data_IF_097679626664
#
_entry.id   IF_097679626664
#
_cell.length_a   1.000
_cell.length_b   1.000
_cell.length_c   1.000
_cell.angle_alpha   90.00
_cell.angle_beta   90.00
_cell.angle_gamma   90.00
#
_symmetry.space_group_name_H-M   'P 1'
#
loop_
_entity.id
_entity.type
_entity.pdbx_description
1 polymer ?
#
# COMPACT_ATOMS: atom_id res chain seq x y z
N UNK A 1 12.41 4.70 -12.03
CA UNK A 1 12.20 6.02 -12.31
C UNK A 1 13.38 6.85 -12.83
N UNK A 2 14.38 6.59 -11.65
CA UNK A 2 15.81 7.24 -11.73
C UNK A 2 16.22 7.23 -13.00
N UNK A 3 16.49 5.64 -13.40
CA UNK A 3 16.75 5.52 -14.42
C UNK A 3 16.79 6.31 -15.88
N UNK A 4 14.82 6.21 -15.79
CA UNK A 4 14.49 6.47 -17.05
C UNK A 4 14.59 7.76 -17.61
N UNK A 5 15.11 8.66 -16.22
CA UNK A 5 15.10 9.91 -16.23
C UNK A 5 16.97 10.33 -17.04
N UNK A 6 17.24 9.68 -16.39
CA UNK A 6 19.00 9.77 -17.02
C UNK A 6 19.63 9.20 -18.54
N UNK A 7 18.58 8.13 -18.58
CA UNK A 7 18.47 7.31 -20.09
C UNK A 7 17.83 8.72 -21.06
N UNK A 8 16.68 9.46 -20.49
CA UNK A 8 16.56 10.66 -21.42
C UNK A 8 16.98 11.75 -21.71
N UNK A 9 18.65 12.24 -20.80
CA UNK A 9 19.08 12.97 -21.10
C UNK A 9 20.33 12.16 -21.61
N UNK A 10 20.32 11.23 -22.30
CA UNK A 10 21.48 10.69 -22.95
C UNK A 10 22.74 10.16 -21.73
N UNK A 11 22.79 10.03 -20.80
CA UNK A 11 23.72 9.88 -19.84
C UNK A 11 23.46 8.13 -19.56
N UNK A 12 24.36 7.46 -19.47
CA UNK A 12 24.43 6.20 -19.64
C UNK A 12 25.27 5.94 -18.04
N UNK A 13 24.33 5.20 -16.84
CA UNK A 13 24.94 4.92 -15.48
C UNK A 13 25.68 3.88 -15.27
N UNK A 14 26.69 4.91 -14.92
CA UNK A 14 27.88 3.73 -14.72
C UNK A 14 29.08 4.91 -14.16
N UNK A 15 30.10 3.88 -13.87
CA UNK A 15 31.73 4.40 -12.72
C UNK A 15 32.14 6.00 -13.83
N UNK A 16 31.73 5.73 -15.44
CA UNK A 16 32.17 6.46 -16.28
C UNK A 16 31.14 8.02 -16.26
N UNK A 17 30.04 8.05 -15.67
CA UNK A 17 29.76 9.08 -15.30
C UNK A 17 30.40 10.86 -14.18
N UNK A 18 31.15 9.29 -13.36
CA UNK A 18 31.79 10.45 -12.22
C UNK A 18 33.11 11.09 -12.65
N UNK A 19 33.38 10.68 -14.65
CA UNK A 19 34.49 10.99 -15.20
C UNK A 19 34.37 11.29 -16.47
N UNK A 20 32.64 11.56 -16.60
CA UNK A 20 32.55 12.61 -18.09
C UNK A 20 31.48 13.25 -17.87
N UNK A 21 30.89 13.40 -16.41
CA UNK A 21 30.16 14.41 -16.28
C UNK A 21 30.37 14.88 -14.55
N UNK A 22 31.05 14.88 -13.89
CA UNK A 22 31.19 15.32 -12.48
C UNK A 22 30.82 16.84 -12.16
N UNK A 23 30.48 17.23 -12.82
CA UNK A 23 29.46 18.66 -12.31
C UNK A 23 27.52 18.34 -12.52
N UNK A 24 27.40 17.31 -12.79
CA UNK A 24 26.19 16.66 -12.62
C UNK A 24 25.91 15.76 -11.75
N UNK A 25 26.60 14.60 -11.28
CA UNK A 25 26.65 14.24 -10.30
C UNK A 25 27.13 14.63 -9.18
N UNK A 26 27.87 16.07 -8.88
CA UNK A 26 28.57 15.81 -7.94
C UNK A 26 27.28 17.24 -7.52
N UNK A 27 26.55 17.86 -8.83
CA UNK A 27 25.02 18.71 -8.48
C UNK A 27 23.97 17.75 -8.29
N UNK A 28 24.14 16.61 -8.17
CA UNK A 28 22.86 15.76 -7.63
C UNK A 28 23.19 15.33 -6.42
N UNK A 29 24.21 15.08 -5.99
CA UNK A 29 24.70 14.87 -5.06
C UNK A 29 24.59 16.36 -3.38
N UNK A 30 25.06 17.10 -4.23
CA UNK A 30 24.69 18.61 -3.28
C UNK A 30 22.91 18.85 -3.19
N UNK A 31 22.34 18.56 -4.48
CA UNK A 31 21.02 18.70 -4.22
C UNK A 31 20.04 17.94 -3.40
N UNK A 32 20.57 16.50 -2.95
CA UNK A 32 20.37 15.75 -2.16
C UNK A 32 20.30 15.83 -1.02
N UNK A 33 21.40 16.40 -0.81
CA UNK A 33 22.13 16.76 0.65
C UNK A 33 20.96 17.95 1.01
N UNK A 34 21.46 18.89 0.54
CA UNK A 34 20.29 20.44 0.39
C UNK A 34 19.13 20.26 0.53
N UNK A 35 18.24 19.30 0.17
CA UNK A 35 16.60 18.96 0.11
C UNK A 35 16.73 17.74 1.18
N UNK A 36 17.51 16.70 1.93
CA UNK A 36 16.86 16.45 3.18
C UNK A 36 17.53 17.47 4.30
N UNK A 37 18.25 18.62 4.28
CA UNK A 37 18.79 19.00 5.23
C UNK A 37 17.42 20.13 5.16
N UNK A 38 16.76 20.69 4.00
CA UNK A 38 15.49 21.56 3.83
C UNK A 38 13.95 20.71 4.45
N UNK A 39 14.34 19.22 4.04
CA UNK A 39 12.78 18.67 4.28
C UNK A 39 12.82 18.15 5.84
N UNK A 40 13.92 18.20 6.09
CA UNK A 40 14.18 18.00 7.90
C UNK A 40 14.07 19.15 8.37
N UNK A 41 14.70 20.43 7.78
CA UNK A 41 14.35 21.63 8.48
C UNK A 41 12.40 21.92 8.56
N UNK A 42 12.21 21.66 7.34
CA UNK A 42 10.61 21.73 7.14
C UNK A 42 10.16 21.15 7.73
N UNK A 43 9.85 19.10 7.78
CA UNK A 43 9.10 18.43 8.76
C UNK A 43 9.42 18.86 10.34
N UNK A 44 10.40 19.37 10.73
CA UNK A 44 10.29 19.73 12.43
C UNK A 44 9.00 20.37 13.09
N UNK A 45 8.83 21.81 12.14
CA UNK A 45 7.67 22.27 12.29
C UNK A 45 6.55 21.74 11.77
N UNK A 46 6.54 20.95 10.74
CA UNK A 46 4.96 20.77 10.45
C UNK A 46 4.86 19.34 11.06
N UNK A 47 5.25 18.48 11.67
CA UNK A 47 4.63 17.53 12.79
C UNK A 47 4.41 18.08 13.99
N UNK A 48 4.44 19.04 14.46
CA UNK A 48 3.85 19.94 15.30
C UNK A 48 2.52 20.28 15.05
N UNK A 49 2.52 20.59 13.75
CA UNK A 49 1.08 21.04 13.28
C UNK A 49 0.06 20.05 12.81
N UNK A 50 0.53 18.43 12.03
CA UNK A 50 0.19 17.54 12.27
C UNK A 50 0.21 17.10 13.30
N UNK A 51 0.69 17.25 13.95
CA UNK A 51 0.03 15.99 15.45
C UNK A 51 -0.91 16.60 16.04
N UNK A 52 -1.46 17.90 16.26
CA UNK A 52 -2.22 18.99 16.57
C UNK A 52 -3.72 18.85 15.81
N UNK A 53 -3.61 18.16 14.34
CA UNK A 53 -4.46 17.88 13.79
C UNK A 53 -4.83 16.35 14.19
N UNK A 54 -4.19 15.68 14.51
CA UNK A 54 -4.58 14.18 14.21
C UNK A 54 -5.55 14.20 16.23
N UNK A 55 -5.07 15.21 17.22
CA UNK A 55 -5.76 15.54 18.31
C UNK A 55 -7.07 16.11 18.59
N UNK A 56 -7.68 16.50 17.26
CA UNK A 56 -9.16 16.88 16.78
C UNK A 56 -9.68 15.52 17.12
N UNK A 57 -10.95 15.42 17.57
CA UNK A 57 -11.93 14.13 18.15
C UNK A 57 -12.29 14.23 16.86
N UNK A 58 -12.65 12.43 16.59
CA UNK A 58 -12.88 11.98 15.42
C UNK A 58 -14.17 12.00 14.85
N UNK A 59 -14.86 12.21 15.54
CA UNK A 59 -16.38 13.04 15.43
C UNK A 59 -16.43 14.48 14.80
N UNK A 60 -15.52 15.26 14.96
CA UNK A 60 -15.61 16.34 13.99
C UNK A 60 -14.37 16.49 12.69
N UNK A 61 -13.02 15.33 12.86
CA UNK A 61 -12.63 15.35 12.00
C UNK A 61 -12.91 14.21 10.85
N UNK A 62 -14.21 13.75 11.04
CA UNK A 62 -14.64 12.67 10.05
C UNK A 62 -15.23 13.42 8.90
N UNK A 63 -16.38 14.45 9.57
CA UNK A 63 -16.74 15.84 8.82
C UNK A 63 -16.06 16.86 7.57
N UNK A 64 -15.13 17.17 8.32
CA UNK A 64 -13.99 17.67 7.36
C UNK A 64 -13.69 17.25 6.19
N UNK A 65 -12.80 16.28 6.77
CA UNK A 65 -12.22 15.26 5.88
C UNK A 65 -13.35 14.93 4.65
N UNK A 66 -14.30 14.57 5.06
CA UNK A 66 -15.76 14.24 3.88
C UNK A 66 -15.30 15.36 3.38
N UNK A 67 -16.33 16.70 3.22
CA UNK A 67 -15.98 18.11 2.93
C UNK A 67 -14.95 18.47 2.15
N UNK A 68 -13.99 18.03 2.84
CA UNK A 68 -12.61 18.20 1.46
C UNK A 68 -12.31 17.25 0.55
N UNK A 69 -12.99 16.10 0.70
CA UNK A 69 -12.22 14.67 -0.10
C UNK A 69 -14.13 15.22 -1.19
N UNK A 70 -14.93 15.45 -0.99
CA UNK A 70 -16.48 15.86 -1.79
C UNK A 70 -15.46 16.94 -2.69
N UNK A 71 -14.72 18.12 -2.40
CA UNK A 71 -14.65 19.56 -2.90
C UNK A 71 -13.09 18.60 -4.28
N UNK A 72 -12.59 18.06 -3.58
CA UNK A 72 -11.01 17.81 -3.91
C UNK A 72 -11.91 16.83 -5.28
N UNK A 73 -12.57 15.58 -5.35
CA UNK A 73 -12.95 14.83 -6.36
C UNK A 73 -13.78 15.68 -7.42
N UNK A 74 -14.59 16.38 -6.60
CA UNK A 74 -15.56 17.26 -7.87
C UNK A 74 -14.86 18.55 -8.48
N UNK A 75 -13.32 18.66 -7.65
CA UNK A 75 -12.52 19.90 -8.11
C UNK A 75 -11.59 19.01 -9.45
N UNK A 76 -11.52 17.61 -9.45
CA UNK A 76 -10.14 17.07 -10.68
C UNK A 76 -11.15 16.64 -11.49
N UNK A 77 -12.09 16.19 -11.40
CA UNK A 77 -13.17 14.91 -12.28
C UNK A 77 -14.21 16.07 -13.02
N UNK A 78 -14.81 16.98 -12.27
CA UNK A 78 -16.62 17.93 -12.61
C UNK A 78 -17.53 16.98 -12.60
N UNK A 79 -17.46 15.64 -12.75
CA UNK A 79 -18.47 14.70 -12.80
C UNK A 79 -19.36 14.43 -11.51
N UNK A 80 -20.64 14.45 -11.38
CA UNK A 80 -21.40 13.77 -10.79
C UNK A 80 -21.39 12.50 -10.20
N UNK A 81 -20.84 12.16 -11.45
CA UNK A 81 -21.08 10.41 -11.43
C UNK A 81 -19.93 9.68 -10.19
N UNK A 82 -18.62 10.73 -10.58
CA UNK A 82 -17.61 10.12 -9.35
C UNK A 82 -17.92 10.60 -7.91
N UNK A 83 -18.48 11.60 -7.61
CA UNK A 83 -18.98 11.73 -6.12
C UNK A 83 -20.25 10.72 -6.07
N UNK A 84 -20.90 10.35 -6.90
CA UNK A 84 -21.64 9.35 -6.73
C UNK A 84 -21.24 7.72 -6.19
N UNK A 85 -19.74 7.10 -7.16
CA UNK A 85 -19.26 6.22 -6.71
C UNK A 85 -18.56 6.64 -5.63
N UNK A 86 -18.29 7.87 -4.82
CA UNK A 86 -17.54 8.41 -3.71
C UNK A 86 -18.47 7.72 -2.50
N UNK A 87 -19.09 8.05 -2.82
CA UNK A 87 -20.75 8.22 -1.56
C UNK A 87 -20.70 6.66 -1.47
N UNK A 88 -20.64 5.72 -2.76
CA UNK A 88 -20.90 4.24 -2.67
C UNK A 88 -19.76 3.42 -2.01
N UNK A 89 -18.32 4.09 -2.47
CA UNK A 89 -17.20 3.78 -1.55
C UNK A 89 -17.02 3.82 -0.20
N UNK A 90 -17.32 4.95 0.07
CA UNK A 90 -17.90 5.79 1.96
C UNK A 90 -18.65 4.80 2.50
N UNK A 91 -19.74 4.37 2.05
CA UNK A 91 -20.63 3.12 2.60
C UNK A 91 -20.09 1.90 2.35
N UNK A 92 -19.53 1.77 1.50
CA UNK A 92 -18.71 -0.11 1.34
C UNK A 92 -17.78 0.39 2.41
N UNK A 93 -17.16 1.48 2.61
CA UNK A 93 -15.69 1.27 3.52
C UNK A 93 -16.76 1.64 5.06
N UNK A 94 -17.62 1.93 5.40
CA UNK A 94 -18.49 1.64 6.40
C UNK A 94 -18.78 0.47 6.94
N UNK A 95 -19.23 -0.26 5.90
CA UNK A 95 -19.83 -1.92 6.16
C UNK A 95 -18.59 -2.16 6.52
N UNK A 96 -17.69 -2.34 5.79
CA UNK A 96 -16.29 -3.01 6.15
C UNK A 96 -15.69 -2.87 7.73
N UNK A 97 -15.93 -1.54 8.15
CA UNK A 97 -15.35 -1.24 9.41
C UNK A 97 -16.33 -2.00 10.54
N UNK A 98 -17.61 -1.90 10.26
CA UNK A 98 -18.88 -2.68 10.96
C UNK A 98 -18.37 -4.19 10.82
N UNK A 99 -18.08 -4.75 10.23
CA UNK A 99 -17.77 -6.06 10.23
C UNK A 99 -16.19 -6.29 10.41
N UNK A 100 -15.40 -5.18 11.10
CA UNK A 100 -14.17 -5.84 12.05
C UNK A 100 -12.99 -5.85 11.12
N UNK A 101 -12.96 -6.02 9.61
CA UNK A 101 -12.46 -5.83 8.90
C UNK A 101 -11.34 -5.14 8.57
N UNK A 102 -9.62 -5.42 8.75
CA UNK A 102 -8.75 -4.59 9.28
C UNK A 102 -8.55 -4.07 7.72
N UNK A 103 -8.25 -2.97 7.89
CA UNK A 103 -8.31 -1.61 6.56
C UNK A 103 -6.77 -1.97 6.18
N UNK A 104 -5.73 -2.61 6.66
CA UNK A 104 -4.85 -3.52 6.03
C UNK A 104 -4.97 -4.07 5.10
N UNK A 105 -5.15 -5.74 5.07
CA UNK A 105 -5.32 -6.21 4.12
C UNK A 105 -6.17 -5.78 2.86
N UNK A 106 -7.12 -5.04 3.04
CA UNK A 106 -8.00 -4.06 2.08
C UNK A 106 -7.26 -3.01 1.28
N UNK A 107 -5.83 -2.57 1.36
CA UNK A 107 -5.04 -2.06 1.04
C UNK A 107 -4.54 -2.61 0.28
N UNK A 108 -3.50 -3.57 1.02
CA UNK A 108 -2.57 -4.94 0.54
C UNK A 108 -3.28 -5.57 -0.74
N UNK A 109 -4.71 -5.90 -0.50
CA UNK A 109 -5.17 -6.40 -1.85
C UNK A 109 -5.19 -5.46 -2.72
N UNK A 110 -5.87 -4.52 -2.94
CA UNK A 110 -5.81 -3.42 -4.14
C UNK A 110 -4.46 -3.20 -4.59
N UNK A 111 -3.54 -2.91 -3.95
CA UNK A 111 -2.39 -2.67 -3.99
C UNK A 111 -1.37 -4.44 -5.16
N UNK A 112 -1.31 -5.19 -4.49
CA UNK A 112 -1.04 -6.92 -4.81
C UNK A 112 -2.21 -7.37 -6.00
N UNK A 113 -3.51 -6.68 -6.16
CA UNK A 113 -4.68 -7.18 -7.17
C UNK A 113 -4.59 -6.62 -8.14
N UNK A 114 -4.01 -5.55 -8.71
CA UNK A 114 -3.32 -5.22 -9.81
C UNK A 114 -2.06 -5.46 -10.49
N UNK A 115 -0.58 -6.00 -9.86
CA UNK A 115 -0.22 -6.59 -10.01
C UNK A 115 -0.31 -8.40 -10.28
N UNK A 116 -1.02 -9.23 -9.93
CA UNK A 116 -2.01 -10.27 -9.77
C UNK A 116 -2.79 -10.56 -11.41
N UNK A 117 -3.79 -9.91 -11.47
CA UNK A 117 -4.28 -9.40 -12.91
C UNK A 117 -3.04 -9.49 -13.66
N UNK A 118 -2.13 -8.40 -13.73
CA UNK A 118 -1.47 -7.84 -14.79
C UNK A 118 -0.57 -9.57 -15.49
N UNK A 119 -0.06 -9.93 -14.32
CA UNK A 119 0.71 -11.13 -14.27
C UNK A 119 -0.19 -12.49 -14.82
N UNK A 120 -1.44 -12.62 -14.34
CA UNK A 120 -2.50 -13.59 -14.65
C UNK A 120 -2.88 -13.13 -16.37
N UNK A 121 -3.25 -12.18 -16.69
CA UNK A 121 -3.31 -12.02 -18.09
C UNK A 121 -2.11 -12.06 -18.97
N UNK A 122 -0.46 -11.68 -18.00
CA UNK A 122 0.24 -12.05 -18.88
C UNK A 122 0.73 -13.52 -18.81
N UNK A 123 0.22 -14.31 -18.04
CA UNK A 123 0.41 -15.70 -18.03
C UNK A 123 -0.31 -16.45 -18.93
N UNK A 124 -1.56 -15.71 -19.33
CA UNK A 124 -2.29 -16.61 -20.12
C UNK A 124 -2.60 -16.54 -21.77
N UNK A 125 -1.69 -15.00 -21.48
CA UNK A 125 -1.34 -14.13 -23.10
C UNK A 125 0.03 -15.00 -23.72
N UNK A 126 1.11 -15.46 -22.85
CA UNK A 126 1.98 -16.29 -23.29
C UNK A 126 1.71 -17.36 -24.16
N UNK A 127 0.41 -18.37 -23.54
CA UNK A 127 -0.16 -19.14 -24.12
C UNK A 127 -1.22 -19.13 -24.61
N UNK A 128 -1.53 -18.28 -25.68
CA UNK A 128 -2.56 -18.07 -27.16
C UNK A 128 -3.99 -18.00 -25.96
N UNK A 129 -3.87 -17.73 -24.70
CA UNK A 129 -5.69 -17.47 -24.37
C UNK A 129 -5.89 -19.06 -23.75
N UNK A 130 -4.85 -20.00 -23.50
CA UNK A 130 -5.76 -21.28 -22.65
C UNK A 130 -5.43 -20.88 -20.82
N UNK A 131 -6.24 -20.96 -20.54
CA UNK A 131 -6.78 -20.96 -18.85
C UNK A 131 -5.43 -22.10 -17.87
N UNK A 132 -5.55 -23.08 -19.30
CA UNK A 132 -4.56 -24.32 -18.44
C UNK A 132 -3.47 -24.52 -18.04
N UNK A 133 -2.59 -23.08 -18.47
CA UNK A 133 -1.50 -22.67 -18.40
C UNK A 133 -1.04 -22.81 -16.41
N UNK A 134 -1.77 -22.37 -15.94
CA UNK A 134 -1.80 -22.29 -14.78
C UNK A 134 -2.23 -23.55 -13.59
N UNK A 135 -2.11 -24.32 -14.40
CA UNK A 135 -2.27 -25.86 -14.08
C UNK A 135 -1.54 -27.38 -14.77
N UNK A 136 -0.71 -26.57 -15.80
CA UNK A 136 -0.30 -27.60 -16.69
C UNK A 136 0.77 -27.81 -16.57
N UNK A 137 1.71 -26.74 -15.64
CA UNK A 137 3.11 -27.34 -14.65
C UNK A 137 2.64 -27.75 -13.57
N UNK A 138 4.08 -28.96 -13.57
CA UNK A 138 4.30 -29.06 -12.44
C UNK A 138 4.88 -28.06 -11.12
N UNK A 139 4.99 -27.17 -11.79
CA UNK A 139 5.88 -26.17 -10.70
C UNK A 139 4.61 -25.22 -10.43
N UNK A 140 3.55 -25.11 -11.19
CA UNK A 140 2.38 -24.13 -10.92
C UNK A 140 1.70 -24.87 -9.85
N UNK A 141 1.24 -26.43 -9.97
CA UNK A 141 0.35 -27.28 -9.04
C UNK A 141 1.16 -27.26 -7.69
N UNK A 142 2.52 -27.35 -7.82
CA UNK A 142 3.22 -26.93 -6.56
C UNK A 142 3.15 -26.09 -5.70
N UNK A 143 2.97 -24.51 -6.26
CA UNK A 143 2.89 -23.83 -5.93
C UNK A 143 1.25 -23.32 -5.66
N UNK A 144 0.26 -24.31 -6.32
CA UNK A 144 -1.13 -23.60 -5.74
C UNK A 144 -1.24 -24.93 -4.39
N UNK A 145 -0.45 -25.52 -4.13
CA UNK A 145 -0.58 -26.64 -3.07
C UNK A 145 -0.26 -25.83 -1.99
N UNK A 146 1.39 -25.24 -2.09
CA UNK A 146 1.65 -24.36 -1.07
C UNK A 146 0.71 -23.28 -0.76
N UNK A 147 -0.21 -22.61 -1.22
CA UNK A 147 -0.52 -21.68 -1.11
C UNK A 147 -2.06 -21.98 -0.44
N UNK A 148 -2.52 -23.28 -1.19
CA UNK A 148 -3.92 -23.57 -0.50
C UNK A 148 -3.56 -24.57 1.41
N UNK A 149 -1.99 -25.07 1.27
CA UNK A 149 -1.77 -24.96 2.35
C UNK A 149 -1.28 -23.49 3.32
N UNK A 150 -0.87 -22.81 3.03
CA UNK A 150 -0.63 -21.92 3.62
C UNK A 150 -1.64 -20.92 4.04
N UNK A 151 -3.19 -21.28 3.10
CA UNK A 151 -4.08 -20.19 3.54
C UNK A 151 -5.05 -21.04 4.46
N UNK A 152 -4.98 -22.42 4.08
CA UNK A 152 -5.72 -23.32 4.96
C UNK A 152 -5.30 -23.69 6.45
N UNK A 153 -4.02 -23.76 6.87
CA UNK A 153 -3.25 -23.60 7.60
C UNK A 153 -3.34 -23.16 9.18
N UNK A 154 -3.59 -21.52 9.16
CA UNK A 154 -3.61 -20.80 9.39
C UNK A 154 -5.42 -20.47 9.74
N UNK A 155 -6.23 -20.62 9.37
CA UNK A 155 -7.48 -20.70 9.35
C UNK A 155 -7.88 -21.88 10.32
N UNK A 156 -7.92 -23.29 9.92
CA UNK A 156 -8.25 -24.18 11.11
C UNK A 156 -7.28 -24.15 12.61
N UNK A 157 -5.83 -23.69 12.32
CA UNK A 157 -5.05 -23.46 13.58
C UNK A 157 -4.97 -22.23 14.39
N UNK A 158 -4.98 -21.21 13.33
CA UNK A 158 -5.24 -19.99 13.97
C UNK A 158 -6.36 -19.79 14.56
N UNK A 159 -7.60 -20.90 14.60
CA UNK A 159 -8.69 -20.33 15.84
C UNK A 159 -8.61 -21.36 16.87
N UNK A 160 -7.51 -22.05 17.25
CA UNK A 160 -7.05 -22.91 18.26
C UNK A 160 -5.72 -21.98 19.16
N UNK A 161 -4.68 -21.53 18.44
CA UNK A 161 -3.92 -20.25 18.68
C UNK A 161 -4.46 -18.95 19.03
N UNK A 162 -5.51 -18.60 18.26
CA UNK A 162 -5.97 -16.84 18.73
C UNK A 162 -6.70 -17.30 20.32
N UNK A 163 -7.23 -18.76 20.61
CA UNK A 163 -7.80 -19.24 22.58
C UNK A 163 -6.91 -19.35 22.94
N UNK A 164 -5.65 -20.14 22.85
CA UNK A 164 -4.68 -20.01 23.79
C UNK A 164 -4.07 -18.88 23.95
N UNK A 165 -4.40 -17.84 23.16
CA UNK A 165 -3.62 -16.49 23.87
C UNK A 165 -4.37 -15.40 24.08
N UNK A 166 -5.90 -15.55 24.19
CA UNK A 166 -6.91 -15.37 25.08
C UNK A 166 -6.69 -15.67 26.89
N UNK A 167 -6.37 -17.09 26.78
CA UNK A 167 -6.22 -17.77 28.27
C UNK A 167 -5.11 -17.37 29.31
N UNK A 168 -3.75 -17.09 27.83
CA UNK A 168 -2.69 -16.59 29.03
C UNK A 168 -2.91 -15.64 29.46
N UNK A 169 -3.76 -14.82 29.17
CA UNK A 169 -3.56 -13.28 29.41
C UNK A 169 -4.80 -13.04 30.62
N UNK A 170 -5.62 -14.01 30.83
CA UNK A 170 -6.29 -13.98 32.04
C UNK A 170 -5.88 -14.84 33.05
N UNK A 171 -4.60 -15.63 32.56
CA UNK A 171 -3.76 -16.27 34.00
C UNK A 171 -2.53 -15.23 34.72
N UNK A 172 -2.17 -14.67 33.84
CA UNK A 172 -1.23 -13.75 34.31
C UNK A 172 -1.35 -12.39 34.93
N UNK A 173 -3.26 -12.13 34.83
CA UNK A 173 -4.06 -10.86 35.50
C UNK A 173 -4.48 -11.45 37.20
N UNK A 174 -4.57 -13.03 37.11
CA UNK A 174 -4.99 -13.27 38.44
C UNK A 174 -3.71 -13.93 39.41
N UNK A 175 -2.62 -14.08 39.13
CA UNK A 175 -1.30 -13.76 39.90
C UNK A 175 -1.07 -12.72 40.55
N UNK A 176 -1.37 -11.35 40.07
CA UNK A 176 -0.80 -10.50 40.31
C UNK A 176 -2.09 -9.07 41.85
N UNK A 177 -3.14 -9.91 41.78
CA UNK A 177 -3.98 -9.80 42.84
C UNK A 177 -3.73 -10.29 44.33
#
# INVERSE_FOLDING_TARGET
MLLAVLLALNITPGPLLFTQNPDVVWGLIAALFIANFMLLAMNIPMVGLFTRVLMIPSRILMPIVAMVSFVGIYGISGSSFDLLVMIGFGVMGWALRKLDVPLVPVILGTLLGNAMENNLRRAITIDNGNWGTLVDSPLSIALWAIAIVGFVLPLIIGRKVKAQMHERRDEEGAISD
#
